data_IF_584916295575
#
_entry.id   IF_584916295575
#
_cell.length_a   1.000
_cell.length_b   1.000
_cell.length_c   1.000
_cell.angle_alpha   90.00
_cell.angle_beta   90.00
_cell.angle_gamma   90.00
#
_symmetry.space_group_name_H-M   'P 1'
#
loop_
_entity.id
_entity.type
_entity.pdbx_description
1 polymer ?
#
# COMPACT_ATOMS: atom_id res chain seq x y z
N UNK A 1 -29.01 -24.97 0.24
CA UNK A 1 -28.94 -24.29 1.63
C UNK A 1 -28.32 -23.22 1.10
N UNK A 2 -29.14 -22.50 1.25
CA UNK A 2 -28.58 -20.89 0.56
C UNK A 2 -26.89 -20.31 1.19
N UNK A 3 -26.12 -20.26 1.20
CA UNK A 3 -25.37 -19.80 1.82
C UNK A 3 -25.27 -18.58 2.09
N UNK A 4 -25.65 -18.02 3.42
CA UNK A 4 -25.86 -16.28 3.84
C UNK A 4 -24.55 -15.62 3.45
N UNK A 5 -24.50 -14.94 2.33
CA UNK A 5 -23.74 -13.76 1.90
C UNK A 5 -23.37 -13.58 3.20
N UNK A 6 -23.57 -13.15 3.69
CA UNK A 6 -23.00 -11.87 4.55
C UNK A 6 -23.44 -12.44 6.43
N UNK A 7 -22.65 -12.68 7.32
CA UNK A 7 -23.02 -13.00 8.71
C UNK A 7 -23.00 -11.39 9.89
N UNK A 8 -23.76 -11.77 10.37
CA UNK A 8 -24.23 -10.62 11.33
C UNK A 8 -23.64 -10.88 12.58
N UNK A 9 -22.44 -9.41 13.69
CA UNK A 9 -21.98 -9.45 14.51
C UNK A 9 -22.21 -8.57 15.42
N UNK A 10 -22.57 -8.68 16.37
CA UNK A 10 -22.94 -7.82 17.31
C UNK A 10 -21.58 -6.65 18.10
N UNK A 11 -20.95 -6.13 17.99
CA UNK A 11 -19.92 -5.55 18.79
C UNK A 11 -20.31 -5.69 20.79
N UNK A 12 -19.77 -6.34 21.52
CA UNK A 12 -20.06 -5.87 23.03
C UNK A 12 -19.59 -5.04 23.23
N UNK A 13 -18.82 -4.19 22.75
CA UNK A 13 -18.11 -3.10 23.35
C UNK A 13 -18.57 -1.83 23.56
N UNK A 14 -19.83 -1.58 22.12
CA UNK A 14 -20.06 -0.06 21.81
C UNK A 14 -21.77 -0.87 21.20
N UNK A 15 -21.85 -2.09 20.78
CA UNK A 15 -22.85 -2.13 20.06
C UNK A 15 -22.67 -2.01 18.62
N UNK A 16 -22.04 -1.55 17.95
CA UNK A 16 -21.93 -1.72 16.40
C UNK A 16 -22.27 -3.34 15.61
N UNK A 17 -23.30 -3.11 14.88
CA UNK A 17 -23.48 -4.49 14.22
C UNK A 17 -22.72 -4.24 13.41
N UNK A 18 -22.05 -5.54 13.16
CA UNK A 18 -20.97 -5.74 11.40
C UNK A 18 -22.02 -6.63 10.89
N UNK A 19 -22.26 -6.25 9.39
CA UNK A 19 -22.62 -7.15 8.43
C UNK A 19 -21.37 -7.55 7.83
N UNK A 20 -20.60 -8.81 7.73
CA UNK A 20 -19.32 -9.18 6.91
C UNK A 20 -19.28 -10.36 6.10
N UNK A 21 -19.07 -9.77 4.29
CA UNK A 21 -19.10 -11.14 3.40
C UNK A 21 -18.47 -12.49 4.17
N UNK A 22 -18.78 -13.38 4.53
CA UNK A 22 -18.15 -14.18 4.98
C UNK A 22 -17.96 -15.16 3.24
N UNK A 23 -18.78 -15.01 2.24
CA UNK A 23 -18.09 -15.53 1.21
C UNK A 23 -17.04 -14.83 0.56
N UNK A 24 -17.02 -13.69 0.77
CA UNK A 24 -15.51 -13.13 0.47
C UNK A 24 -14.03 -13.80 1.26
N UNK A 25 -14.54 -13.79 2.26
CA UNK A 25 -13.60 -14.31 3.40
C UNK A 25 -12.84 -15.37 3.26
N UNK A 26 -13.86 -16.32 2.65
CA UNK A 26 -13.77 -17.56 2.66
C UNK A 26 -13.57 -17.97 1.01
N UNK A 27 -12.96 -17.19 0.11
CA UNK A 27 -13.57 -17.21 -1.32
C UNK A 27 -11.54 -17.28 -1.70
N UNK A 28 -11.29 -18.20 -2.90
CA UNK A 28 -9.85 -18.15 -3.21
C UNK A 28 -9.42 -16.91 -3.90
N UNK A 29 -10.25 -15.53 -3.24
CA UNK A 29 -9.55 -14.44 -3.96
C UNK A 29 -8.04 -14.11 -3.72
N UNK A 30 -7.35 -13.60 -4.26
CA UNK A 30 -6.02 -13.30 -4.34
C UNK A 30 -5.55 -12.15 -5.20
N UNK A 31 -4.68 -11.15 -4.45
CA UNK A 31 -4.07 -10.10 -5.03
C UNK A 31 -3.46 -10.20 -6.52
N UNK A 32 -3.85 -9.64 -7.51
CA UNK A 32 -2.89 -9.99 -8.53
C UNK A 32 -1.90 -9.02 -9.04
N UNK A 33 -2.02 -7.97 -8.24
CA UNK A 33 -0.72 -6.90 -8.94
C UNK A 33 0.38 -7.61 -9.11
N UNK A 34 1.41 -6.96 -9.85
CA UNK A 34 2.12 -8.04 -10.80
C UNK A 34 1.59 -8.79 -12.09
N UNK A 35 0.56 -9.42 -11.71
CA UNK A 35 0.13 -10.40 -12.85
C UNK A 35 -1.01 -9.64 -14.06
N UNK A 36 -1.19 -8.66 -14.18
CA UNK A 36 -2.15 -7.54 -14.62
C UNK A 36 -3.29 -7.07 -14.08
N UNK A 37 -3.25 -6.79 -13.13
CA UNK A 37 -3.67 -5.83 -12.14
C UNK A 37 -3.78 -4.54 -12.88
N UNK A 38 -5.50 -4.64 -13.09
CA UNK A 38 -5.80 -3.18 -13.87
C UNK A 38 -5.82 -1.97 -13.22
N UNK A 39 -5.44 -1.81 -11.95
CA UNK A 39 -5.42 -0.69 -10.99
C UNK A 39 -6.56 -0.15 -10.29
N UNK A 40 -6.96 0.64 -9.63
CA UNK A 40 -7.84 1.38 -8.99
C UNK A 40 -8.63 2.52 -9.62
N UNK A 41 -8.40 3.24 -10.82
CA UNK A 41 -7.88 4.34 -11.45
C UNK A 41 -10.01 3.76 -12.03
N UNK A 42 -10.13 5.51 -12.60
CA UNK A 42 -11.56 5.27 -13.29
C UNK A 42 -11.45 4.56 -14.63
N UNK A 43 -10.33 4.41 -14.97
CA UNK A 43 -9.75 3.39 -16.39
C UNK A 43 -8.91 2.29 -16.35
N UNK A 44 -8.62 1.58 -16.73
CA UNK A 44 -7.67 0.15 -16.67
C UNK A 44 -6.42 1.35 -17.01
N UNK A 45 -5.60 1.03 -15.67
CA UNK A 45 -4.45 1.14 -15.61
C UNK A 45 -3.05 0.00 -15.91
N UNK A 46 -3.50 -1.03 -16.23
CA UNK A 46 -2.63 -2.16 -15.87
C UNK A 46 -0.84 -1.50 -16.32
N UNK A 47 -0.91 -0.35 -17.23
CA UNK A 47 0.53 -0.25 -17.82
C UNK A 47 1.62 0.73 -16.94
N UNK A 48 0.83 1.47 -15.88
CA UNK A 48 1.45 1.84 -14.84
C UNK A 48 1.77 1.05 -13.86
N UNK A 49 1.30 0.07 -13.61
CA UNK A 49 1.84 -1.03 -12.59
C UNK A 49 1.29 -0.46 -10.74
N UNK A 50 0.96 0.41 -10.36
CA UNK A 50 -0.09 1.35 -9.55
C UNK A 50 -0.33 0.25 -8.76
N UNK A 51 -1.66 -0.02 -9.06
CA UNK A 51 -2.57 -0.62 -7.97
C UNK A 51 -3.24 -0.15 -7.39
N UNK A 52 -3.04 -0.79 -5.88
CA UNK A 52 -3.53 0.27 -4.85
C UNK A 52 -2.80 1.91 -4.17
N UNK A 53 -1.99 1.74 -5.08
CA UNK A 53 -0.50 2.45 -4.74
C UNK A 53 -1.13 3.65 -5.38
N UNK A 54 -1.94 4.41 -6.46
CA UNK A 54 -2.57 5.15 -6.71
C UNK A 54 -3.08 6.34 -5.91
N UNK A 55 -3.14 6.22 -4.67
CA UNK A 55 -3.68 7.05 -3.66
C UNK A 55 -2.68 7.05 -2.48
N UNK A 56 -1.91 6.69 -2.67
CA UNK A 56 -0.40 6.64 -1.42
C UNK A 56 -1.59 5.30 -0.33
N UNK A 57 -0.72 5.11 0.82
CA UNK A 57 -1.21 4.63 1.98
C UNK A 57 -1.46 4.77 3.19
N UNK A 58 -2.25 4.74 3.58
CA UNK A 58 -2.73 5.18 4.85
C UNK A 58 -2.58 4.45 6.00
N UNK A 59 -1.81 4.86 6.82
CA UNK A 59 -1.26 4.56 8.02
C UNK A 59 -2.20 4.74 9.06
N UNK A 60 -2.44 3.48 10.29
CA UNK A 60 -3.20 3.23 11.10
C UNK A 60 -3.17 3.79 12.09
N UNK A 61 -1.58 4.61 12.52
CA UNK A 61 -1.59 4.93 13.53
C UNK A 61 0.00 5.54 13.78
N UNK A 62 0.35 6.36 14.60
CA UNK A 62 1.68 7.09 14.64
C UNK A 62 2.85 5.94 15.25
N UNK A 63 2.43 4.75 15.71
CA UNK A 63 3.27 3.75 15.61
C UNK A 63 4.15 3.17 14.24
N UNK A 64 3.09 3.03 13.22
CA UNK A 64 2.97 2.26 12.05
C UNK A 64 3.57 3.96 11.27
N UNK A 65 3.49 4.98 11.36
CA UNK A 65 4.21 5.96 10.70
C UNK A 65 5.24 6.60 11.59
N UNK A 66 6.13 6.22 12.79
CA UNK A 66 7.12 6.55 13.11
C UNK A 66 8.14 5.28 12.20
N UNK A 67 7.41 3.57 12.41
CA UNK A 67 8.31 2.91 12.12
C UNK A 67 8.37 3.13 10.11
N UNK A 68 7.75 3.41 9.40
CA UNK A 68 7.48 3.67 8.07
C UNK A 68 8.60 4.73 7.47
N UNK A 69 8.71 5.92 8.34
CA UNK A 69 9.30 7.36 9.10
C UNK A 69 10.90 6.37 8.78
N UNK A 70 11.20 5.40 9.65
CA UNK A 70 12.69 5.23 10.04
C UNK A 70 13.25 3.82 9.24
N UNK A 71 12.22 3.39 8.26
CA UNK A 71 12.54 2.68 7.28
C UNK A 71 13.27 2.96 5.98
N UNK A 72 12.03 4.40 5.85
CA UNK A 72 12.28 5.23 4.75
C UNK A 72 14.00 5.81 4.67
N UNK A 73 14.64 6.64 5.96
CA UNK A 73 16.00 7.00 6.14
C UNK A 73 16.87 5.76 5.23
N UNK A 74 16.82 4.40 5.50
CA UNK A 74 17.61 3.71 5.09
C UNK A 74 17.59 3.05 3.70
N UNK A 75 16.38 3.78 3.14
CA UNK A 75 16.56 3.56 1.80
C UNK A 75 17.71 3.99 1.28
N UNK A 76 17.99 3.80 -0.42
CA UNK A 76 19.44 3.77 -0.85
C UNK A 76 18.70 4.48 -2.15
N UNK A 77 19.29 5.97 -2.69
CA UNK A 77 18.76 6.21 -4.03
C UNK A 77 18.49 5.28 -5.11
N UNK A 78 19.36 4.19 -5.07
CA UNK A 78 19.68 3.33 -6.37
C UNK A 78 18.44 2.13 -6.08
N UNK A 79 17.74 2.04 -4.92
CA UNK A 79 16.34 1.51 -4.62
C UNK A 79 14.98 2.72 -4.44
N UNK A 80 15.41 3.47 -4.17
CA UNK A 80 14.26 4.76 -4.06
C UNK A 80 14.04 5.78 -5.46
N UNK A 81 13.46 5.19 -6.17
CA UNK A 81 13.62 6.36 -7.54
C UNK A 81 13.53 7.87 -6.85
N UNK A 82 12.20 7.88 -5.91
CA UNK A 82 11.95 9.43 -5.86
C UNK A 82 12.30 9.78 -4.35
N UNK A 83 13.78 9.36 -3.73
CA UNK A 83 14.75 9.41 -2.58
C UNK A 83 15.26 11.17 -2.67
N UNK A 84 15.06 11.69 -3.79
CA UNK A 84 14.94 13.25 -3.80
C UNK A 84 14.15 14.15 -2.96
N UNK A 85 12.98 13.75 -3.59
CA UNK A 85 11.54 14.08 -3.52
C UNK A 85 11.03 14.38 -1.82
N UNK A 86 11.66 12.72 -1.55
CA UNK A 86 11.76 12.30 0.04
C UNK A 86 12.78 13.20 0.79
N UNK A 87 14.11 13.27 0.42
CA UNK A 87 15.39 14.42 1.61
C UNK A 87 14.19 15.81 1.08
N UNK A 88 13.65 16.44 0.11
CA UNK A 88 13.47 17.64 0.30
C UNK A 88 11.90 18.10 0.85
N UNK A 89 10.79 17.23 0.70
CA UNK A 89 9.56 17.54 1.18
C UNK A 89 8.85 16.24 1.88
N UNK A 90 9.61 15.19 2.49
CA UNK A 90 9.67 14.54 3.73
C UNK A 90 8.77 13.02 2.61
N UNK A 91 7.92 12.31 3.39
CA UNK A 91 7.08 11.11 2.67
C UNK A 91 5.99 11.21 3.09
N UNK A 92 5.46 12.11 3.83
CA UNK A 92 4.23 12.22 4.22
C UNK A 92 3.15 13.32 3.87
N UNK A 93 2.28 12.80 3.58
CA UNK A 93 1.15 14.00 2.60
C UNK A 93 0.61 15.40 3.85
N UNK A 94 0.19 14.69 5.09
CA UNK A 94 -0.50 15.86 5.97
C UNK A 94 0.81 15.47 7.27
N UNK A 95 0.47 16.85 8.08
CA UNK A 95 1.60 16.47 9.84
C UNK A 95 1.28 15.65 10.27
N UNK A 96 -0.09 15.37 10.56
CA UNK A 96 -0.38 14.12 11.48
C UNK A 96 0.01 12.63 10.64
N UNK A 97 0.82 12.58 9.47
CA UNK A 97 1.33 11.23 9.00
C UNK A 97 0.54 10.11 8.95
N UNK A 98 -0.17 10.82 8.46
CA UNK A 98 -1.93 9.64 8.50
C UNK A 98 -1.62 8.91 6.81
N UNK A 99 -0.82 9.51 6.01
CA UNK A 99 -0.76 9.12 4.44
C UNK A 99 0.51 9.34 3.86
N UNK A 100 1.45 8.73 3.25
CA UNK A 100 2.44 8.99 2.31
C UNK A 100 1.41 9.88 1.17
N UNK A 101 2.69 10.79 0.50
CA UNK A 101 2.64 11.47 -0.10
C UNK A 101 2.25 10.62 -2.01
N UNK A 102 1.96 11.52 -2.24
CA UNK A 102 1.46 10.72 -3.88
C UNK A 102 2.32 12.02 -4.78
N UNK A 103 3.49 11.14 -5.36
CA UNK A 103 4.32 12.11 -6.03
C UNK A 103 3.65 11.21 -7.83
N UNK A 104 3.99 12.15 -8.80
CA UNK A 104 3.38 11.70 -9.99
C UNK A 104 2.79 10.17 -10.18
N UNK A 105 1.65 10.79 -9.78
CA UNK A 105 0.41 9.71 -10.08
C UNK A 105 0.08 8.42 -8.87
N UNK A 106 1.78 8.25 -8.28
CA UNK A 106 1.55 6.95 -7.37
C UNK A 106 2.02 7.49 -5.98
N UNK A 107 2.13 6.05 -5.10
CA UNK A 107 2.58 6.40 -3.42
C UNK A 107 4.34 6.70 -4.11
N UNK A 108 4.37 7.59 -3.11
CA UNK A 108 5.74 7.80 -3.43
C UNK A 108 6.99 6.71 -2.81
N UNK A 109 6.58 5.72 -2.71
CA UNK A 109 7.34 4.84 -2.41
C UNK A 109 7.08 3.61 -3.14
N UNK A 110 6.45 3.96 -4.89
CA UNK A 110 6.15 2.99 -5.90
C UNK A 110 7.37 3.83 -7.00
N UNK A 111 8.56 2.85 -6.93
CA UNK A 111 9.01 2.58 -8.44
C UNK A 111 8.61 2.42 -9.18
N UNK A 112 9.00 3.02 -10.38
CA UNK A 112 7.58 2.97 -12.10
C UNK A 112 8.34 1.73 -12.19
N UNK A 113 7.54 1.38 -13.54
CA UNK A 113 7.56 0.56 -14.33
C UNK A 113 9.42 1.12 -15.07
N UNK A 114 10.29 0.13 -15.25
CA UNK A 114 11.68 0.19 -16.06
C UNK A 114 12.38 1.12 -15.27
N UNK A 115 12.54 1.49 -13.75
CA UNK A 115 13.39 1.98 -13.32
C UNK A 115 14.53 0.97 -12.85
N UNK A 116 15.74 1.45 -12.72
CA UNK A 116 17.05 0.31 -12.63
C UNK A 116 16.97 -0.15 -11.41
N UNK A 117 16.60 0.09 -10.14
CA UNK A 117 16.28 -0.02 -9.01
C UNK A 117 15.11 -1.05 -8.62
N UNK A 118 14.76 -1.31 -9.55
CA UNK A 118 13.42 -2.24 -9.71
C UNK A 118 11.90 -1.57 -9.20
N UNK A 119 11.18 -2.37 -9.99
CA UNK A 119 9.81 -1.62 -9.99
C UNK A 119 8.78 -2.08 -8.54
N UNK A 120 7.85 -1.46 -8.38
CA UNK A 120 7.44 -1.43 -7.11
C UNK A 120 7.63 -1.11 -5.89
N UNK A 121 7.09 -1.55 -4.97
CA UNK A 121 7.24 -0.76 -3.18
C UNK A 121 9.41 -0.92 -3.28
N UNK A 122 9.66 0.39 -2.94
CA UNK A 122 11.14 0.79 -2.52
C UNK A 122 11.28 0.18 -1.30
N UNK A 123 10.34 -0.16 -0.17
CA UNK A 123 10.55 -0.70 0.81
C UNK A 123 10.20 -2.23 1.02
N UNK A 124 9.37 -2.71 -0.15
CA UNK A 124 9.33 -4.15 0.34
C UNK A 124 10.32 -4.66 -0.16
N UNK A 125 11.07 -3.62 -1.79
CA UNK A 125 12.68 -4.09 -2.57
C UNK A 125 13.38 -4.04 -1.52
N UNK A 126 13.57 -3.35 -0.46
CA UNK A 126 15.35 -2.95 0.56
C UNK A 126 14.67 -4.12 0.90
N UNK A 127 13.71 -4.64 1.68
CA UNK A 127 13.55 -6.10 2.67
C UNK A 127 13.83 -6.98 2.11
N UNK A 128 13.93 -7.31 1.03
CA UNK A 128 14.02 -8.33 -0.03
C UNK A 128 15.31 -8.57 0.06
N UNK A 129 15.97 -7.64 0.00
CA UNK A 129 17.63 -7.20 -0.31
C UNK A 129 18.20 -7.47 0.92
N UNK A 130 17.67 -7.05 2.10
CA UNK A 130 18.36 -7.42 3.24
C UNK A 130 18.03 -8.79 3.60
N UNK A 131 16.61 -9.29 2.99
CA UNK A 131 16.89 -11.11 3.43
C UNK A 131 15.83 -10.69 4.76
N UNK A 132 15.08 -9.68 4.44
CA UNK A 132 13.99 -9.66 6.09
C UNK A 132 12.43 -9.57 5.50
N UNK A 133 11.55 -10.01 6.11
CA UNK A 133 9.80 -9.96 5.94
C UNK A 133 9.64 -8.83 5.03
N UNK A 134 9.12 -8.92 3.98
CA UNK A 134 8.36 -7.59 3.03
C UNK A 134 7.03 -7.59 3.06
#
# INVERSE_FOLDING_TARGET
MGEQRFERFDDPVDGTVWAVDASFLTSRWTCIWGNGCKGILPDDAEHLNQGCCSHGTRLLDEEESMNIGALAMFLQPERFQFHAEADEGGIYADEARTLTRVVDGACIFHNRPGFEGGEGCALHLAALDAGESP
#
